data_IF_283491695766
#
_entry.id   IF_283491695766
#
_cell.length_a   1.000
_cell.length_b   1.000
_cell.length_c   1.000
_cell.angle_alpha   90.00
_cell.angle_beta   90.00
_cell.angle_gamma   90.00
#
_symmetry.space_group_name_H-M   'P 1'
#
loop_
_entity.id
_entity.type
_entity.pdbx_description
1 polymer ?
#
# COMPACT_ATOMS: atom_id res chain seq x y z
N UNK A 1 -74.88 -5.02 -9.43
CA UNK A 1 -74.68 -5.69 -7.94
C UNK A 1 -75.03 -7.04 -8.68
N UNK A 2 -74.47 -7.91 -8.35
CA UNK A 2 -74.41 -9.33 -7.63
C UNK A 2 -72.89 -9.97 -7.34
N UNK A 3 -73.22 -10.02 -5.79
CA UNK A 3 -71.69 -10.55 -5.38
C UNK A 3 -71.88 -12.35 -5.58
N UNK A 4 -70.91 -12.97 -5.88
CA UNK A 4 -70.40 -14.20 -6.11
C UNK A 4 -69.21 -14.73 -4.95
N UNK A 5 -69.35 -15.12 -3.92
CA UNK A 5 -68.14 -15.99 -3.17
C UNK A 5 -67.92 -17.39 -3.64
N UNK A 6 -66.78 -17.70 -3.19
CA UNK A 6 -66.53 -18.92 -3.24
C UNK A 6 -64.78 -19.73 -4.15
N UNK A 7 -63.78 -20.46 -3.57
CA UNK A 7 -63.40 -20.72 -2.23
C UNK A 7 -61.80 -20.81 -1.97
N UNK A 8 -61.66 -21.17 -1.16
CA UNK A 8 -60.08 -21.30 -0.18
C UNK A 8 -60.02 -22.35 -0.73
N UNK A 9 -58.12 -22.82 -0.85
CA UNK A 9 -57.44 -23.92 -1.02
C UNK A 9 -55.87 -23.40 -1.41
N UNK A 10 -55.50 -24.26 -0.82
CA UNK A 10 -53.43 -24.41 -0.83
C UNK A 10 -52.48 -23.16 -0.28
N UNK A 11 -52.12 -22.76 0.30
CA UNK A 11 -52.01 -23.67 1.52
C UNK A 11 -50.18 -24.65 1.15
N UNK A 12 -49.52 -23.57 1.42
CA UNK A 12 -48.16 -23.53 1.19
C UNK A 12 -47.18 -23.38 2.19
N UNK A 13 -47.30 -24.57 2.95
CA UNK A 13 -46.11 -24.05 4.35
C UNK A 13 -44.78 -23.70 4.34
N UNK A 14 -44.43 -22.23 4.85
CA UNK A 14 -43.05 -21.49 4.92
C UNK A 14 -42.70 -22.43 5.81
N UNK A 15 -42.39 -23.55 6.27
CA UNK A 15 -41.62 -23.63 7.68
C UNK A 15 -39.94 -24.85 7.01
N UNK A 16 -38.44 -24.69 7.36
CA UNK A 16 -37.75 -25.21 7.61
C UNK A 16 -36.86 -25.24 6.30
N UNK A 17 -36.64 -23.88 5.69
CA UNK A 17 -35.14 -24.08 5.23
C UNK A 17 -34.21 -23.71 6.15
N UNK A 18 -33.43 -24.27 6.51
CA UNK A 18 -32.86 -25.18 8.10
C UNK A 18 -31.93 -24.42 7.68
N UNK A 19 -31.38 -23.54 9.37
CA UNK A 19 -30.33 -22.49 9.57
C UNK A 19 -28.81 -23.49 9.34
N UNK A 20 -28.99 -24.62 8.44
CA UNK A 20 -27.58 -25.15 8.15
C UNK A 20 -26.87 -25.06 6.81
N UNK A 21 -27.68 -24.06 5.93
CA UNK A 21 -26.72 -23.99 4.83
C UNK A 21 -26.10 -22.78 4.60
N UNK A 22 -25.49 -21.69 5.86
CA UNK A 22 -25.36 -20.43 5.63
C UNK A 22 -24.12 -20.30 6.42
N UNK A 23 -23.31 -21.73 6.76
CA UNK A 23 -22.21 -21.74 7.66
C UNK A 23 -20.93 -22.59 6.69
N UNK A 24 -21.21 -21.90 5.76
CA UNK A 24 -19.65 -22.19 4.39
C UNK A 24 -18.67 -20.86 4.73
N UNK A 25 -18.67 -20.52 6.36
CA UNK A 25 -17.01 -19.60 6.41
C UNK A 25 -16.19 -20.45 5.55
N UNK A 26 -15.57 -19.78 4.67
CA UNK A 26 -14.58 -20.48 4.50
C UNK A 26 -13.73 -19.38 5.26
N UNK A 27 -12.75 -20.10 6.10
CA UNK A 27 -11.56 -19.62 6.91
C UNK A 27 -10.52 -19.31 6.32
N UNK A 28 -10.55 -18.12 5.41
CA UNK A 28 -9.18 -17.74 4.51
C UNK A 28 -7.97 -17.71 5.82
N UNK A 29 -7.70 -18.84 5.54
CA UNK A 29 -6.04 -18.82 6.34
C UNK A 29 -5.29 -18.00 5.69
N UNK A 30 -4.90 -17.03 6.55
CA UNK A 30 -4.03 -16.25 6.09
C UNK A 30 -2.72 -16.73 6.11
N UNK A 31 -1.80 -16.97 5.16
CA UNK A 31 -1.04 -17.60 4.83
C UNK A 31 0.28 -16.32 5.17
N UNK A 32 1.13 -16.85 5.83
CA UNK A 32 2.39 -16.06 5.94
C UNK A 32 3.16 -15.65 4.43
N UNK A 33 3.41 -14.69 4.18
CA UNK A 33 3.85 -14.24 3.22
C UNK A 33 5.48 -14.63 2.72
N UNK A 34 6.08 -14.84 3.66
CA UNK A 34 7.34 -15.54 4.27
C UNK A 34 6.81 -17.53 3.59
N UNK A 35 5.35 -17.99 3.63
CA UNK A 35 5.46 -19.47 2.69
C UNK A 35 5.08 -19.36 1.51
N UNK A 36 5.11 -18.38 0.86
CA UNK A 36 4.84 -18.00 -0.70
C UNK A 36 5.81 -18.13 -1.46
N UNK A 37 5.88 -19.21 -2.59
CA UNK A 37 7.14 -19.05 -3.43
C UNK A 37 6.94 -17.89 -4.86
N UNK A 38 8.28 -17.23 -5.24
CA UNK A 38 7.92 -16.14 -6.24
C UNK A 38 7.18 -16.79 -6.98
N UNK A 39 6.87 -17.55 -7.65
CA UNK A 39 5.40 -17.70 -8.85
C UNK A 39 4.40 -17.58 -7.92
N UNK A 40 4.04 -17.91 -7.01
CA UNK A 40 2.97 -17.79 -6.13
C UNK A 40 2.77 -15.92 -6.11
N UNK A 41 3.82 -15.82 -5.36
CA UNK A 41 3.50 -13.98 -5.36
C UNK A 41 3.83 -13.25 -6.73
N UNK A 42 4.39 -13.60 -7.75
CA UNK A 42 4.18 -12.76 -8.92
C UNK A 42 2.79 -13.41 -8.95
N UNK A 43 1.61 -13.77 -9.15
CA UNK A 43 0.22 -13.49 -9.24
C UNK A 43 -0.47 -13.04 -7.87
N UNK A 44 -0.47 -13.79 -6.75
CA UNK A 44 -0.98 -12.79 -5.81
C UNK A 44 -0.95 -11.55 -5.63
N UNK A 45 0.35 -10.86 -5.40
CA UNK A 45 0.19 -9.51 -5.19
C UNK A 45 0.13 -8.68 -6.04
N UNK A 46 -0.13 -9.38 -7.57
CA UNK A 46 -0.40 -8.41 -8.97
C UNK A 46 -1.83 -7.98 -8.65
N UNK A 47 -2.63 -9.05 -7.62
CA UNK A 47 -4.08 -9.08 -8.05
C UNK A 47 -4.30 -8.46 -6.59
N UNK A 48 -3.40 -8.95 -5.40
CA UNK A 48 -4.36 -9.29 -4.28
C UNK A 48 -4.49 -7.90 -3.92
N UNK A 49 -5.79 -7.51 -3.24
CA UNK A 49 -6.38 -6.72 -2.42
C UNK A 49 -6.77 -7.02 -1.14
N UNK A 50 -6.60 -5.94 -0.36
CA UNK A 50 -7.51 -5.40 1.17
C UNK A 50 -9.05 -5.87 1.15
N UNK A 51 -9.58 -6.02 2.14
CA UNK A 51 -10.71 -6.19 2.80
C UNK A 51 -11.51 -4.84 1.85
N UNK A 52 -10.68 -3.89 2.35
CA UNK A 52 -11.24 -2.37 1.84
C UNK A 52 -10.85 -2.26 0.56
N UNK A 53 -10.27 -3.40 -0.40
CA UNK A 53 -10.05 -2.74 -1.59
C UNK A 53 -8.97 -2.42 -2.22
N UNK A 54 -8.02 -2.25 -1.32
CA UNK A 54 -6.47 -1.53 -1.65
C UNK A 54 -5.21 -2.48 -1.61
N UNK A 55 -4.80 -2.20 -2.67
CA UNK A 55 -3.97 -3.22 -3.01
C UNK A 55 -2.40 -2.98 -2.20
N UNK A 56 -1.47 -4.25 -2.24
CA UNK A 56 -0.32 -4.26 -1.78
C UNK A 56 0.86 -3.26 -2.30
N UNK A 57 0.91 -3.04 -3.33
CA UNK A 57 1.99 -2.56 -4.33
C UNK A 57 1.92 -1.20 -4.43
N UNK A 58 3.39 -0.44 -4.87
CA UNK A 58 3.12 1.10 -5.50
C UNK A 58 2.56 1.97 -4.33
N UNK A 59 2.44 1.52 -2.96
CA UNK A 59 1.68 2.49 -2.11
C UNK A 59 1.75 4.19 -2.25
N UNK A 60 3.21 4.65 -2.36
CA UNK A 60 3.83 6.09 -2.67
C UNK A 60 2.46 6.66 -3.75
N UNK A 61 2.56 5.71 -4.48
CA UNK A 61 2.26 6.38 -5.84
C UNK A 61 0.44 6.39 -5.61
N UNK A 62 -0.10 5.61 -4.85
CA UNK A 62 -1.29 5.98 -4.73
C UNK A 62 -1.77 7.26 -4.26
N UNK A 63 -0.83 7.48 -3.38
CA UNK A 63 -1.02 9.21 -2.33
C UNK A 63 -0.64 10.05 -3.28
N UNK A 64 0.79 10.36 -3.92
CA UNK A 64 1.12 11.43 -4.29
C UNK A 64 1.04 11.28 -5.96
N UNK A 65 0.55 10.53 -6.70
CA UNK A 65 0.20 10.51 -8.41
C UNK A 65 -1.27 10.56 -8.43
N UNK A 66 -1.99 11.20 -9.81
CA UNK A 66 -2.90 10.89 -10.13
C UNK A 66 -3.74 9.42 -10.80
N UNK A 67 -2.59 8.45 -10.43
CA UNK A 67 -2.93 7.19 -10.60
C UNK A 67 -3.46 6.44 -9.63
N UNK A 68 -3.36 6.99 -8.75
CA UNK A 68 -4.19 6.37 -7.07
C UNK A 68 -5.98 6.43 -6.86
N UNK A 69 -6.31 6.83 -7.88
CA UNK A 69 -8.06 7.01 -8.25
C UNK A 69 -8.12 5.41 -8.76
N UNK A 70 -7.24 4.63 -9.21
CA UNK A 70 -6.91 3.24 -9.62
C UNK A 70 -6.02 1.99 -8.98
N UNK A 71 -6.65 1.45 -7.61
CA UNK A 71 -6.40 1.08 -7.23
C UNK A 71 -5.07 -0.94 -8.02
N UNK A 72 -6.30 -1.42 -8.58
CA UNK A 72 -6.11 -2.18 -9.64
C UNK A 72 -4.76 -1.65 -10.11
N UNK A 73 -4.76 -0.62 -11.42
CA UNK A 73 -3.84 -0.13 -11.95
C UNK A 73 -2.73 0.01 -11.14
N UNK A 74 -2.65 0.66 -10.30
CA UNK A 74 -1.37 1.16 -9.52
C UNK A 74 -0.28 -0.27 -8.79
N UNK A 75 -1.85 -1.45 -8.72
CA UNK A 75 -1.07 -2.25 -7.94
C UNK A 75 -0.60 -3.71 -8.92
N UNK A 76 -0.84 -3.02 -10.20
CA UNK A 76 -0.01 -4.20 -11.23
C UNK A 76 1.04 -3.52 -12.36
N UNK A 77 0.68 -2.13 -12.18
CA UNK A 77 2.07 -1.08 -12.65
C UNK A 77 2.86 -1.68 -12.95
N UNK A 78 3.71 -2.14 -12.08
CA UNK A 78 5.41 -2.66 -11.93
C UNK A 78 5.31 -4.34 -12.09
N UNK A 79 3.85 -5.01 -12.19
CA UNK A 79 3.94 -6.59 -12.03
C UNK A 79 4.16 -7.14 -13.80
N UNK A 80 3.30 -6.24 -14.77
CA UNK A 80 3.24 -6.59 -15.92
C UNK A 80 5.01 -6.70 -16.92
N UNK A 81 5.29 -7.77 -17.19
CA UNK A 81 6.96 -7.39 -18.42
C UNK A 81 6.76 -6.83 -19.75
N UNK A 82 5.67 -6.38 -19.71
CA UNK A 82 5.02 -5.39 -21.00
C UNK A 82 5.32 -4.31 -21.54
N UNK A 83 6.43 -3.97 -22.39
CA UNK A 83 6.29 -3.08 -22.92
C UNK A 83 7.86 -2.18 -22.07
N UNK A 84 8.39 -2.83 -22.06
CA UNK A 84 10.21 -1.75 -21.97
C UNK A 84 10.18 -0.96 -23.01
N UNK A 85 10.31 0.50 -22.76
CA UNK A 85 10.73 1.49 -23.18
C UNK A 85 10.88 2.50 -22.34
N UNK A 86 12.44 2.38 -22.27
CA UNK A 86 13.00 3.28 -21.24
C UNK A 86 14.59 2.72 -20.85
N UNK A 87 15.58 3.71 -20.54
CA UNK A 87 16.81 2.87 -20.19
C UNK A 87 17.08 2.08 -19.16
N UNK A 88 15.52 2.20 -18.07
CA UNK A 88 15.70 1.19 -16.92
C UNK A 88 14.23 -0.05 -17.37
N UNK A 89 13.62 -0.06 -18.39
CA UNK A 89 13.13 -1.39 -18.55
C UNK A 89 11.92 -0.86 -18.35
N UNK A 90 11.47 0.02 -18.21
CA UNK A 90 9.49 0.44 -17.58
C UNK A 90 8.85 0.88 -18.58
N UNK A 91 7.66 0.89 -18.53
CA UNK A 91 6.89 1.23 -19.60
C UNK A 91 6.60 2.89 -19.16
N UNK A 92 6.49 3.56 -20.29
CA UNK A 92 6.45 4.97 -20.17
C UNK A 92 5.15 5.55 -18.85
N UNK A 93 4.18 4.87 -18.72
CA UNK A 93 2.99 4.87 -17.61
C UNK A 93 4.09 4.50 -16.10
N UNK A 94 4.89 3.72 -16.08
CA UNK A 94 5.14 3.96 -14.69
C UNK A 94 6.21 5.16 -14.95
N UNK A 95 7.48 5.65 -15.70
CA UNK A 95 8.13 6.62 -15.38
C UNK A 95 6.92 8.13 -15.74
N UNK A 96 5.71 8.08 -15.69
CA UNK A 96 5.26 9.47 -15.87
C UNK A 96 4.41 9.08 -14.36
N UNK A 97 4.27 8.41 -13.82
CA UNK A 97 3.48 7.91 -12.60
C UNK A 97 4.52 8.75 -11.52
N UNK A 98 5.47 7.83 -11.66
CA UNK A 98 6.70 7.91 -10.85
C UNK A 98 7.14 9.73 -10.79
N UNK A 99 7.33 9.92 -12.07
CA UNK A 99 7.63 11.79 -11.92
C UNK A 99 6.77 12.37 -11.24
N UNK A 100 5.06 11.93 -11.74
CA UNK A 100 4.42 12.64 -10.87
C UNK A 100 4.55 12.80 -9.40
N UNK A 101 4.55 11.52 -8.18
CA UNK A 101 5.10 11.03 -7.42
C UNK A 101 6.36 11.98 -6.71
N UNK A 102 7.34 11.77 -7.41
CA UNK A 102 8.54 12.57 -6.81
C UNK A 102 8.63 13.84 -6.90
N UNK A 103 7.89 14.68 -8.17
CA UNK A 103 7.11 16.02 -7.98
C UNK A 103 6.44 16.45 -6.70
N UNK A 104 5.22 15.64 -6.57
CA UNK A 104 4.36 15.91 -5.24
C UNK A 104 5.43 15.79 -3.96
N UNK A 105 6.33 14.48 -3.94
CA UNK A 105 7.07 14.86 -2.53
C UNK A 105 7.97 15.72 -2.41
N UNK A 106 8.68 16.48 -3.46
CA UNK A 106 9.11 17.02 -3.22
C UNK A 106 8.70 18.42 -2.48
N UNK A 107 7.39 19.00 -2.40
CA UNK A 107 6.79 19.67 -2.16
C UNK A 107 6.24 20.02 -0.92
N UNK A 108 6.33 18.56 -0.18
CA UNK A 108 5.94 18.00 1.16
C UNK A 108 7.40 17.64 1.99
N UNK A 109 7.00 17.82 3.41
CA UNK A 109 8.20 17.68 4.37
C UNK A 109 8.13 15.71 4.39
N UNK A 110 9.09 15.63 4.08
CA UNK A 110 8.78 14.15 3.95
C UNK A 110 9.62 12.76 5.05
N UNK A 111 9.28 11.74 5.46
CA UNK A 111 9.21 11.04 6.71
C UNK A 111 9.74 10.01 5.75
N UNK A 112 10.93 8.83 7.03
CA UNK A 112 11.27 7.43 6.59
C UNK A 112 11.04 7.00 7.79
N UNK A 113 10.73 6.29 7.87
CA UNK A 113 9.99 5.26 8.82
C UNK A 113 11.51 4.98 9.66
N UNK A 114 12.35 3.91 9.22
CA UNK A 114 13.14 3.60 8.99
C UNK A 114 14.59 4.44 10.02
N UNK A 115 14.15 5.69 9.80
CA UNK A 115 15.43 7.08 9.85
C UNK A 115 14.12 7.95 11.27
N UNK A 116 13.58 7.10 12.15
CA UNK A 116 12.32 8.16 12.55
C UNK A 116 12.55 9.44 13.47
N UNK A 117 13.97 9.33 14.32
CA UNK A 117 14.34 10.54 14.86
C UNK A 117 14.92 11.44 14.04
N UNK A 118 15.48 11.17 12.62
CA UNK A 118 15.77 12.66 11.69
C UNK A 118 14.70 12.84 10.82
N UNK A 119 13.67 12.04 11.05
CA UNK A 119 11.87 12.45 10.14
C UNK A 119 11.65 13.61 11.41
N UNK A 120 11.99 13.15 12.83
CA UNK A 120 11.19 14.13 13.91
C UNK A 120 11.99 15.14 14.20
N UNK A 121 13.46 15.47 13.71
CA UNK A 121 14.24 16.43 13.46
C UNK A 121 13.77 17.58 12.32
N UNK A 122 13.58 17.05 10.82
CA UNK A 122 12.77 17.97 10.12
C UNK A 122 11.46 18.02 10.61
N UNK A 123 10.51 17.27 10.99
CA UNK A 123 9.12 17.54 11.14
C UNK A 123 9.29 19.23 12.22
N UNK A 124 10.02 18.97 13.50
CA UNK A 124 9.77 19.88 14.16
C UNK A 124 10.46 21.24 13.97
N UNK A 125 11.39 21.20 12.48
CA UNK A 125 11.70 22.51 11.93
C UNK A 125 10.56 22.95 10.82
N UNK A 126 10.07 21.95 9.92
CA UNK A 126 9.12 22.76 9.11
C UNK A 126 7.61 22.27 9.72
N UNK A 127 7.54 21.75 10.33
CA UNK A 127 5.76 21.74 10.71
C UNK A 127 6.18 21.17 12.41
N UNK A 128 6.54 22.65 13.16
CA UNK A 128 6.62 22.44 14.91
C UNK A 128 5.07 22.19 15.34
N UNK A 129 4.01 22.37 14.67
CA UNK A 129 2.90 21.93 15.87
C UNK A 129 2.57 20.37 15.20
N UNK A 130 3.63 19.74 14.62
CA UNK A 130 3.08 18.17 14.25
C UNK A 130 3.95 17.52 15.55
N UNK A 131 3.42 17.17 16.68
CA UNK A 131 4.13 15.47 17.05
C UNK A 131 4.33 14.45 16.73
N UNK A 132 5.48 13.87 16.68
CA UNK A 132 5.78 12.72 16.37
C UNK A 132 7.04 11.72 17.47
N UNK A 133 6.68 10.79 18.03
CA UNK A 133 7.16 9.67 19.27
C UNK A 133 7.89 8.03 18.43
N UNK A 134 8.88 8.83 18.65
CA UNK A 134 9.86 7.31 18.11
C UNK A 134 9.81 5.65 18.98
N UNK A 135 9.01 5.99 19.55
CA UNK A 135 9.18 5.20 20.83
C UNK A 135 8.63 3.44 20.58
N UNK A 136 7.60 3.27 19.86
CA UNK A 136 7.31 1.81 19.60
C UNK A 136 6.54 1.14 18.61
N UNK A 137 7.76 0.45 18.12
CA UNK A 137 7.74 -0.56 17.04
C UNK A 137 5.90 -1.27 17.50
N UNK A 138 4.59 -0.77 16.99
CA UNK A 138 3.41 -1.17 16.86
C UNK A 138 3.61 -2.24 16.74
N UNK A 139 4.45 -2.81 15.15
CA UNK A 139 4.08 -4.32 14.43
C UNK A 139 5.67 -4.88 14.66
N UNK A 140 6.22 -5.01 15.62
CA UNK A 140 7.69 -5.76 15.81
C UNK A 140 6.70 -7.22 16.23
N UNK A 141 6.47 -7.90 14.68
CA UNK A 141 5.93 -9.19 14.70
C UNK A 141 7.44 -10.34 15.31
N UNK A 142 7.15 -10.97 16.55
CA UNK A 142 8.37 -12.04 16.69
C UNK A 142 8.48 -13.11 15.98
N UNK A 143 7.49 -13.41 15.18
CA UNK A 143 7.31 -14.62 14.42
C UNK A 143 7.57 -14.58 13.05
N UNK A 144 7.81 -13.24 12.58
CA UNK A 144 8.57 -12.99 11.03
C UNK A 144 9.44 -13.98 10.13
N UNK A 145 8.99 -14.98 9.62
CA UNK A 145 9.69 -15.80 8.78
C UNK A 145 10.38 -14.96 8.07
N UNK A 146 11.68 -15.63 7.37
CA UNK A 146 12.59 -14.59 6.41
C UNK A 146 12.07 -15.24 5.00
N UNK A 147 11.68 -14.16 4.26
CA UNK A 147 11.15 -14.42 3.00
C UNK A 147 12.65 -15.20 1.80
N UNK A 148 12.62 -16.38 1.11
CA UNK A 148 13.73 -16.75 0.33
C UNK A 148 14.03 -15.37 -0.52
N UNK A 149 14.91 -15.54 -0.92
CA UNK A 149 15.53 -14.67 -1.91
C UNK A 149 14.85 -14.37 -3.11
N UNK A 150 14.20 -15.43 -3.70
CA UNK A 150 13.84 -15.49 -4.71
C UNK A 150 12.06 -15.13 -4.69
N UNK A 151 11.53 -15.02 -3.92
CA UNK A 151 10.45 -14.60 -3.07
C UNK A 151 10.55 -12.81 -2.77
N UNK A 152 11.99 -12.92 -2.09
CA UNK A 152 12.12 -11.11 -1.84
C UNK A 152 12.47 -10.23 -3.11
N UNK A 153 13.45 -10.88 -4.06
CA UNK A 153 13.37 -10.52 -5.20
C UNK A 153 12.12 -10.41 -6.41
N UNK A 154 11.48 -10.78 -6.35
CA UNK A 154 9.99 -10.99 -7.04
C UNK A 154 9.21 -9.55 -6.27
N UNK A 155 9.16 -9.36 -4.96
CA UNK A 155 8.46 -8.04 -4.23
C UNK A 155 9.06 -7.03 -4.87
N UNK A 156 10.33 -6.93 -4.48
CA UNK A 156 10.86 -5.69 -5.62
C UNK A 156 11.02 -5.56 -6.91
N UNK A 157 10.75 -6.67 -7.35
CA UNK A 157 10.46 -6.36 -8.87
C UNK A 157 9.00 -6.06 -9.21
N UNK A 158 7.98 -6.16 -8.39
CA UNK A 158 6.81 -6.05 -8.24
C UNK A 158 6.54 -4.61 -7.80
N UNK A 159 7.50 -4.24 -7.12
CA UNK A 159 7.47 -2.88 -6.08
C UNK A 159 8.52 -2.06 -6.87
N UNK A 160 9.01 -1.84 -8.45
CA UNK A 160 10.78 -1.34 -8.53
C UNK A 160 10.08 0.05 -8.76
N UNK A 161 9.11 0.47 -9.33
CA UNK A 161 8.77 2.00 -8.88
C UNK A 161 8.95 2.75 -7.30
N UNK A 162 7.70 1.75 -6.29
CA UNK A 162 8.28 2.03 -5.24
C UNK A 162 9.40 1.98 -4.71
N UNK A 163 10.31 1.49 -5.17
CA UNK A 163 11.43 1.29 -4.45
C UNK A 163 12.26 2.23 -4.67
N UNK A 164 11.83 3.29 -6.11
CA UNK A 164 12.84 4.07 -6.57
C UNK A 164 12.22 5.74 -5.90
N UNK A 165 10.93 5.31 -5.58
CA UNK A 165 10.41 6.09 -4.51
C UNK A 165 10.70 6.59 -3.33
N UNK A 166 11.11 5.41 -2.73
CA UNK A 166 11.58 5.10 -1.88
C UNK A 166 13.55 5.69 -1.12
N UNK A 167 14.23 5.70 -2.23
CA UNK A 167 15.04 5.74 -2.57
C UNK A 167 15.24 7.40 -2.67
N UNK A 168 14.50 8.10 -3.47
CA UNK A 168 14.04 9.45 -3.56
C UNK A 168 14.11 10.02 -2.19
N UNK A 169 12.40 9.17 -1.45
CA UNK A 169 12.48 9.84 -0.43
C UNK A 169 13.69 10.07 0.81
N UNK A 170 14.81 9.08 0.53
CA UNK A 170 15.62 9.33 1.53
C UNK A 170 16.33 10.64 1.14
N UNK A 171 16.86 10.49 -0.53
CA UNK A 171 17.66 12.28 -0.78
C UNK A 171 17.26 13.15 -0.32
N UNK A 172 15.15 13.59 -0.16
CA UNK A 172 14.79 14.13 -0.28
C UNK A 172 14.91 14.66 1.42
N UNK A 173 14.35 13.71 2.81
CA UNK A 173 15.15 13.79 3.82
C UNK A 173 16.30 14.15 3.98
N UNK A 174 17.52 13.69 3.15
CA UNK A 174 18.37 14.41 4.02
C UNK A 174 18.92 15.68 3.52
N UNK A 175 18.53 15.88 2.56
CA UNK A 175 18.59 17.54 1.86
C UNK A 175 17.45 18.20 3.25
N UNK A 176 16.01 18.10 3.52
CA UNK A 176 15.73 18.68 4.34
C UNK A 176 16.50 18.85 5.34
N UNK A 177 17.27 17.43 6.22
CA UNK A 177 18.37 17.66 7.29
C UNK A 177 19.35 18.67 6.75
N UNK A 178 19.71 18.00 5.92
CA UNK A 178 20.63 19.34 5.74
C UNK A 178 20.33 21.20 6.23
N UNK A 179 19.00 21.44 5.66
CA UNK A 179 18.77 22.98 5.41
C UNK A 179 18.12 23.13 7.15
N UNK A 180 17.50 22.25 7.78
CA UNK A 180 17.76 21.98 9.36
C UNK A 180 18.52 22.36 10.23
N UNK A 181 19.45 21.40 10.18
CA UNK A 181 20.86 21.66 10.77
C UNK A 181 21.65 23.04 10.43
N UNK A 182 21.68 23.18 9.06
CA UNK A 182 22.25 24.57 8.86
C UNK A 182 21.49 25.22 9.58
N UNK A 183 19.91 26.03 9.80
CA UNK A 183 19.73 27.07 10.10
C UNK A 183 19.79 27.03 11.72
N UNK A 184 20.04 25.86 12.49
CA UNK A 184 20.05 25.73 13.96
C UNK A 184 21.11 26.35 14.24
N UNK A 185 22.67 25.67 13.11
CA UNK A 185 23.82 25.87 13.86
C UNK A 185 23.69 28.14 13.57
N UNK A 186 22.80 28.47 12.76
CA UNK A 186 22.61 29.92 12.62
C UNK A 186 22.45 30.22 13.47
N UNK A 187 21.58 29.76 14.11
CA UNK A 187 20.74 30.80 15.69
C UNK A 187 21.76 30.45 17.25
N UNK A 188 22.61 28.99 16.93
CA UNK A 188 23.45 29.36 18.11
C UNK A 188 24.86 30.00 18.08
N UNK A 189 25.12 30.61 17.21
CA UNK A 189 26.34 31.33 16.81
C UNK A 189 25.89 33.00 17.19
N UNK A 190 24.88 32.88 17.79
CA UNK A 190 24.53 34.60 18.14
C UNK A 190 23.81 34.84 19.21
#
# INVERSE_FOLDING_TARGET
MVEKKRRLGNGLDVKNVSAQQLSSHHTLQVKDLASYSASQLREALATGMSHYGEGCNNEPLRILSDAGTNEERVNRLTAENGASCGAAGWSMDVVGVLDRTLHRASRCVVGVLERCEETAEVLSHFAPWFEMSCGKHLNANPHSSALSEDARREILRQNAAEVAAYKAANILLDAQLNVTRTARARSQGR
#
